data_IF_491147203682
#
_entry.id   IF_491147203682
#
_cell.length_a   1.000
_cell.length_b   1.000
_cell.length_c   1.000
_cell.angle_alpha   90.00
_cell.angle_beta   90.00
_cell.angle_gamma   90.00
#
_symmetry.space_group_name_H-M   'P 1'
#
loop_
_entity.id
_entity.type
_entity.pdbx_description
1 polymer ?
#
# COMPACT_ATOMS: atom_id res chain seq x y z
N UNK A 1 3.60 13.07 12.19
CA UNK A 1 4.65 12.95 10.93
C UNK A 1 3.68 12.11 10.28
N UNK A 2 3.97 11.79 8.83
CA UNK A 2 3.47 11.46 8.01
C UNK A 2 3.92 9.86 7.84
N UNK A 3 3.02 8.68 8.40
CA UNK A 3 3.94 7.06 7.82
C UNK A 3 3.57 6.40 6.92
N UNK A 4 4.25 6.14 5.78
CA UNK A 4 4.23 5.50 4.78
C UNK A 4 4.05 3.93 4.95
N UNK A 5 3.87 3.38 3.65
CA UNK A 5 3.33 2.26 4.10
C UNK A 5 3.22 1.65 2.62
N UNK A 6 3.47 0.29 2.54
CA UNK A 6 2.72 -0.63 1.23
C UNK A 6 1.67 -1.37 1.40
N UNK A 7 0.86 -1.39 0.54
CA UNK A 7 -0.78 -2.41 0.62
C UNK A 7 -0.35 -3.39 -0.11
N UNK A 8 -0.25 -4.79 -0.25
CA UNK A 8 -0.80 -5.65 -1.00
C UNK A 8 -1.52 -7.00 -0.91
N UNK A 9 -2.00 -7.14 -2.01
CA UNK A 9 -2.97 -8.56 -2.54
C UNK A 9 -2.17 -9.66 -2.71
N UNK A 10 -2.70 -10.46 -1.91
CA UNK A 10 -2.50 -12.41 -2.87
C UNK A 10 -3.29 -12.50 -3.80
N UNK A 11 -2.77 -12.26 -5.16
CA UNK A 11 -3.42 -12.55 -6.35
C UNK A 11 -3.62 -13.89 -6.88
N UNK A 12 -2.49 -15.22 -6.85
CA UNK A 12 -2.78 -16.21 -6.44
C UNK A 12 -1.22 -16.90 -5.64
N UNK A 13 -1.38 -18.25 -5.05
CA UNK A 13 -0.61 -18.90 -4.59
C UNK A 13 0.63 -18.08 -4.74
N UNK A 14 1.53 -17.46 -3.60
CA UNK A 14 2.73 -16.70 -3.27
C UNK A 14 3.19 -15.91 -4.28
N UNK A 15 2.11 -15.02 -5.04
CA UNK A 15 1.95 -14.05 -6.21
C UNK A 15 1.60 -12.84 -5.47
N UNK A 16 1.70 -11.99 -5.41
CA UNK A 16 1.80 -10.35 -4.51
C UNK A 16 1.81 -9.08 -5.70
N UNK A 17 0.85 -8.73 -5.59
CA UNK A 17 0.46 -7.00 -6.53
C UNK A 17 0.78 -6.05 -5.35
N UNK A 18 1.17 -4.95 -5.28
CA UNK A 18 1.33 -3.94 -4.05
C UNK A 18 1.38 -2.65 -4.62
N UNK A 19 1.26 -1.89 -3.92
CA UNK A 19 1.51 0.06 -3.68
C UNK A 19 1.88 0.61 -3.11
N UNK A 20 2.27 1.88 -3.47
CA UNK A 20 2.61 2.52 -2.20
C UNK A 20 1.91 3.47 -1.69
N UNK A 21 1.71 3.80 -0.47
CA UNK A 21 1.16 4.96 0.19
C UNK A 21 1.70 5.70 0.73
N UNK A 22 1.99 7.31 0.61
CA UNK A 22 2.40 8.46 0.77
C UNK A 22 1.92 8.60 2.37
N UNK A 23 1.03 8.47 2.50
CA UNK A 23 0.81 9.31 3.86
C UNK A 23 -0.31 8.16 4.51
N UNK A 24 -0.81 8.25 6.23
CA UNK A 24 -1.57 7.95 6.92
C UNK A 24 -1.36 6.50 6.41
N UNK A 25 -0.62 6.09 6.78
CA UNK A 25 -0.16 3.95 7.39
C UNK A 25 -0.70 3.82 8.15
N UNK A 26 -0.78 4.66 9.33
CA UNK A 26 -1.11 3.64 10.06
C UNK A 26 -2.27 2.95 10.62
N UNK A 27 -2.37 2.11 11.30
CA UNK A 27 -3.80 1.07 11.45
C UNK A 27 -5.05 2.26 12.00
N UNK A 28 -5.09 3.21 12.45
CA UNK A 28 -5.89 3.78 12.96
C UNK A 28 -6.32 4.68 11.65
N UNK A 29 -5.90 4.91 10.42
CA UNK A 29 -6.12 5.54 9.19
C UNK A 29 -6.27 4.16 8.35
N UNK A 30 -5.18 4.27 7.33
CA UNK A 30 -5.05 2.90 6.87
C UNK A 30 -5.97 1.52 6.74
N UNK A 31 -5.28 0.50 8.44
CA UNK A 31 -5.80 0.01 8.81
C UNK A 31 -7.32 -0.41 8.33
N UNK A 32 -7.93 0.83 9.30
CA UNK A 32 -9.11 0.95 9.47
C UNK A 32 -10.20 1.38 8.08
N UNK A 33 -9.76 1.46 7.19
CA UNK A 33 -10.05 1.91 5.74
C UNK A 33 -9.75 0.55 5.20
N UNK A 34 -9.36 0.09 5.20
CA UNK A 34 -9.02 -1.33 4.70
C UNK A 34 -9.90 -2.37 5.03
N UNK A 35 -10.18 -2.76 6.61
CA UNK A 35 -11.92 -3.17 7.25
C UNK A 35 -12.42 -3.00 7.00
N UNK A 36 -12.81 -1.53 6.68
CA UNK A 36 -14.23 -0.97 6.80
C UNK A 36 -15.22 -0.90 4.81
N UNK A 37 -13.76 -0.79 4.31
CA UNK A 37 -14.39 -0.95 2.52
C UNK A 37 -13.95 -1.87 1.50
N UNK A 38 -12.68 -2.07 1.95
CA UNK A 38 -12.45 -3.12 1.52
C UNK A 38 -11.76 -4.61 1.40
N UNK A 39 -13.37 -5.47 1.82
CA UNK A 39 -13.71 -6.36 2.81
C UNK A 39 -13.53 -7.53 1.25
N UNK A 40 -14.26 -6.99 -0.04
CA UNK A 40 -14.55 -8.30 -1.20
C UNK A 40 -12.87 -8.58 -1.89
N UNK A 41 -12.77 -10.01 -1.83
CA UNK A 41 -11.24 -9.81 -2.09
C UNK A 41 -10.49 -9.09 -3.71
N UNK A 42 -11.06 -8.73 -4.30
CA UNK A 42 -10.43 -7.94 -5.02
C UNK A 42 -10.60 -6.53 -5.12
N UNK A 43 -11.81 -5.83 -4.22
CA UNK A 43 -11.68 -4.14 -4.37
C UNK A 43 -10.57 -3.41 -4.32
N UNK A 44 -9.36 -4.01 -3.57
CA UNK A 44 -8.18 -3.29 -3.47
C UNK A 44 -7.17 -3.09 -4.72
N UNK A 45 -7.25 -4.55 -5.58
CA UNK A 45 -6.95 -5.06 -6.85
C UNK A 45 -6.75 -3.61 -7.73
N UNK A 46 -8.08 -2.83 -7.60
CA UNK A 46 -8.41 -1.63 -8.74
C UNK A 46 -7.47 -0.92 -8.86
N UNK A 47 -7.44 -0.66 -7.25
CA UNK A 47 -6.40 0.56 -6.23
C UNK A 47 -4.90 0.51 -6.97
N UNK A 48 -4.58 -0.86 -6.85
CA UNK A 48 -3.38 -1.16 -6.60
C UNK A 48 -2.72 -1.18 -8.04
N UNK A 49 -4.04 -1.16 -9.13
CA UNK A 49 -3.73 -1.87 -10.76
C UNK A 49 -3.49 -0.53 -11.30
N UNK A 50 -3.79 0.62 -11.12
CA UNK A 50 -3.53 2.01 -11.22
C UNK A 50 -2.06 2.41 -11.66
N UNK A 51 -1.10 1.60 -10.43
CA UNK A 51 0.24 1.32 -10.63
C UNK A 51 0.62 2.86 -10.06
N UNK A 52 -0.18 3.72 -9.75
CA UNK A 52 0.27 4.88 -9.20
C UNK A 52 0.65 5.12 -7.72
N UNK A 53 1.82 5.94 -6.94
CA UNK A 53 1.83 6.42 -5.49
C UNK A 53 0.07 6.71 -5.31
N UNK A 54 -0.28 6.22 -4.31
CA UNK A 54 -1.18 6.63 -3.71
C UNK A 54 -0.55 7.95 -2.63
N UNK A 55 -1.63 8.31 -2.14
CA UNK A 55 -0.99 10.02 -1.18
C UNK A 55 -2.37 9.16 0.24
N UNK A 56 -3.49 8.83 0.20
CA UNK A 56 -3.93 7.84 1.32
C UNK A 56 -4.94 7.42 0.88
N UNK A 57 -5.57 6.13 1.38
CA UNK A 57 -7.10 5.52 0.87
C UNK A 57 -8.16 5.88 0.99
N UNK A 58 -9.31 6.01 0.37
CA UNK A 58 -10.41 6.56 0.60
C UNK A 58 -11.33 4.92 0.28
N UNK A 59 -12.74 5.45 1.07
CA UNK A 59 -13.78 4.54 1.00
C UNK A 59 -14.56 3.80 -0.13
N UNK A 60 -13.98 4.59 -1.07
CA UNK A 60 -14.11 4.80 -3.10
C UNK A 60 -12.63 4.11 -3.44
N UNK A 61 -12.40 2.70 -4.57
CA UNK A 61 -11.33 2.24 -5.38
C UNK A 61 -11.13 3.40 -6.38
N UNK A 62 -12.00 4.11 -6.69
CA UNK A 62 -11.92 5.30 -7.63
C UNK A 62 -10.40 6.52 -7.38
N UNK A 63 -9.52 5.84 -7.63
CA UNK A 63 -8.49 7.26 -7.79
C UNK A 63 -8.50 8.57 -8.36
N UNK A 64 -8.68 9.59 -7.41
CA UNK A 64 -8.55 10.87 -8.16
C UNK A 64 -7.18 11.85 -7.73
N UNK A 65 -6.64 12.25 -8.70
CA UNK A 65 -5.66 13.13 -8.50
C UNK A 65 -5.84 14.13 -7.88
N UNK A 66 -5.40 15.02 -7.08
CA UNK A 66 -5.51 15.75 -6.32
C UNK A 66 -5.30 17.42 -7.21
N UNK A 67 -4.36 17.27 -7.48
CA UNK A 67 -4.23 18.29 -8.81
C UNK A 67 -5.04 18.26 -10.01
N UNK A 68 -5.98 17.29 -10.17
CA UNK A 68 -6.77 17.60 -11.45
C UNK A 68 -8.20 17.41 -11.22
N UNK A 69 -8.50 17.02 -9.80
CA UNK A 69 -10.14 16.88 -9.26
C UNK A 69 -10.06 17.08 -7.66
N UNK A 70 -9.69 18.80 -7.56
CA UNK A 70 -9.77 19.28 -6.10
C UNK A 70 -11.21 18.71 -4.88
N UNK A 71 -12.54 19.09 -6.05
CA UNK A 71 -13.29 18.99 -5.24
C UNK A 71 -13.50 17.35 -5.11
N UNK A 72 -13.45 16.17 -5.59
CA UNK A 72 -13.86 15.34 -5.20
C UNK A 72 -12.21 14.40 -4.16
N UNK A 73 -11.45 14.98 -4.46
CA UNK A 73 -9.76 15.62 -3.24
C UNK A 73 -10.36 15.61 -2.06
N UNK A 74 -11.66 16.38 -1.92
CA UNK A 74 -11.79 17.26 -0.98
C UNK A 74 -12.79 16.50 0.13
N UNK A 75 -13.73 15.38 -0.95
CA UNK A 75 -15.23 14.84 -0.27
C UNK A 75 -14.75 13.77 0.39
N UNK A 76 -15.85 14.00 1.75
CA UNK A 76 -15.85 12.78 2.72
C UNK A 76 -16.98 11.78 2.74
N UNK A 77 -16.82 10.97 3.07
CA UNK A 77 -18.48 10.07 3.42
C UNK A 77 -18.98 10.78 4.73
N UNK A 78 -19.90 9.48 4.82
CA UNK A 78 -20.59 10.17 6.35
C UNK A 78 -20.36 9.96 7.12
N UNK A 79 -19.43 9.33 7.31
CA UNK A 79 -18.25 8.73 8.60
C UNK A 79 -17.13 10.43 9.17
N UNK A 80 -17.39 10.99 7.91
CA UNK A 80 -16.21 12.37 7.79
C UNK A 80 -14.32 12.01 7.24
N UNK A 81 -14.81 10.46 6.68
CA UNK A 81 -13.61 10.04 6.04
C UNK A 81 -13.68 9.74 4.99
N UNK A 82 -12.17 10.32 3.96
CA UNK A 82 -12.19 10.36 2.65
C UNK A 82 -13.08 9.23 2.07
N UNK A 83 -13.66 10.14 0.66
CA UNK A 83 -14.41 9.15 0.11
C UNK A 83 -13.31 8.45 -1.12
N UNK A 84 -12.53 9.32 -1.56
CA UNK A 84 -12.15 8.91 -2.56
C UNK A 84 -10.36 8.79 -2.18
N UNK A 85 -9.90 7.26 -3.02
CA UNK A 85 -8.62 6.92 -2.99
C UNK A 85 -7.74 8.75 -3.85
N UNK A 86 -7.03 9.38 -3.02
CA UNK A 86 -6.26 10.03 -3.63
C UNK A 86 -4.99 9.85 -4.40
N UNK A 87 -4.70 10.20 -5.11
CA UNK A 87 -3.36 10.19 -5.45
C UNK A 87 -2.36 12.07 -6.06
N UNK A 88 -1.20 12.24 -5.95
CA UNK A 88 -0.54 13.64 -6.31
C UNK A 88 0.48 12.98 -7.95
N UNK A 89 0.35 11.94 -8.23
CA UNK A 89 1.14 11.42 -9.38
C UNK A 89 0.75 12.54 -10.72
N UNK A 90 1.80 12.81 -11.84
CA UNK A 90 1.70 13.32 -12.36
C UNK A 90 2.50 12.84 -13.56
N UNK A 91 1.83 12.85 -14.74
CA UNK A 91 2.20 11.88 -15.96
C UNK A 91 3.23 12.50 -16.76
N UNK A 92 4.97 11.50 -16.34
CA UNK A 92 5.85 12.21 -17.20
C UNK A 92 6.87 12.67 -16.31
N UNK A 93 6.44 13.15 -14.79
CA UNK A 93 7.38 13.47 -14.04
C UNK A 93 7.37 12.68 -12.59
N UNK A 94 6.09 11.87 -12.03
CA UNK A 94 6.11 11.00 -10.77
C UNK A 94 6.85 9.78 -11.30
N UNK A 95 7.28 8.98 -10.69
CA UNK A 95 7.48 7.64 -10.82
C UNK A 95 6.18 6.36 -10.59
N UNK A 96 6.12 5.43 -10.66
CA UNK A 96 5.23 4.37 -10.82
C UNK A 96 5.74 3.43 -9.70
N UNK A 97 5.10 3.00 -8.79
CA UNK A 97 5.62 2.95 -7.51
C UNK A 97 4.58 1.80 -7.17
N UNK A 98 4.54 0.48 -8.15
CA UNK A 98 3.80 -1.09 -8.15
C UNK A 98 4.59 -1.76 -7.76
N UNK A 99 4.28 -2.50 -7.07
CA UNK A 99 5.11 -3.99 -6.03
C UNK A 99 4.89 -5.06 -6.45
N UNK A 100 5.68 -6.03 -6.65
CA UNK A 100 5.85 -7.35 -7.10
C UNK A 100 6.22 -8.03 -5.72
N UNK A 101 6.04 -9.18 -5.45
CA UNK A 101 6.90 -9.90 -3.59
C UNK A 101 5.74 -11.67 -4.15
N UNK A 102 6.78 -12.55 -3.87
CA UNK A 102 6.69 -13.76 -4.27
C UNK A 102 6.28 -14.53 -2.82
N UNK A 103 6.43 -13.91 -1.64
CA UNK A 103 6.32 -14.36 0.17
C UNK A 103 5.77 -13.41 1.03
N UNK A 104 5.45 -13.89 1.48
CA UNK A 104 5.18 -12.79 3.17
C UNK A 104 6.09 -12.26 3.78
N UNK A 105 7.25 -13.18 3.57
CA UNK A 105 9.01 -12.66 4.01
C UNK A 105 9.63 -11.78 3.23
N UNK A 106 9.22 -12.28 1.81
CA UNK A 106 9.60 -10.81 1.15
C UNK A 106 8.96 -9.23 1.05
N UNK A 107 8.08 -9.66 1.56
CA UNK A 107 7.12 -8.15 1.80
C UNK A 107 7.47 -8.23 3.14
N UNK A 108 7.97 -8.56 4.10
CA UNK A 108 8.10 -8.30 5.58
C UNK A 108 9.85 -7.79 5.54
N UNK A 109 10.46 -8.44 5.07
CA UNK A 109 11.88 -7.84 4.48
C UNK A 109 12.47 -6.56 3.98
N UNK A 110 11.15 -6.24 2.98
CA UNK A 110 11.37 -5.13 1.99
C UNK A 110 12.38 -5.84 0.97
N UNK A 111 11.81 -6.98 0.77
CA UNK A 111 12.80 -7.58 -0.80
C UNK A 111 11.58 -7.92 -2.01
N UNK A 112 10.41 -6.66 -1.88
CA UNK A 112 9.85 -7.04 -3.53
C UNK A 112 10.43 -6.03 -4.23
N UNK A 113 10.27 -6.01 -4.98
CA UNK A 113 10.25 -5.17 -6.20
C UNK A 113 9.43 -4.68 -7.06
N UNK A 114 10.01 -3.21 -7.20
CA UNK A 114 9.22 -1.91 -7.72
C UNK A 114 9.17 -2.34 -9.01
N UNK A 115 8.14 -2.14 -9.98
CA UNK A 115 8.02 -2.22 -11.41
C UNK A 115 7.33 -0.76 -11.64
N UNK A 116 7.27 -0.29 -12.83
CA UNK A 116 7.04 0.78 -14.35
C UNK A 116 5.28 0.16 -14.76
N UNK A 117 4.89 1.34 -15.15
CA UNK A 117 3.54 1.00 -15.98
C UNK A 117 3.62 -0.36 -16.98
N UNK A 118 4.35 -0.86 -17.74
CA UNK A 118 4.23 -1.67 -18.62
C UNK A 118 5.03 -3.02 -17.51
N UNK A 119 4.84 -3.04 -16.39
CA UNK A 119 5.62 -4.17 -15.60
C UNK A 119 7.12 -4.44 -15.83
N UNK A 120 7.51 -3.25 -16.13
CA UNK A 120 9.27 -3.76 -15.90
C UNK A 120 9.87 -3.61 -14.69
N UNK A 121 10.50 -4.43 -14.31
CA UNK A 121 11.21 -4.13 -13.22
C UNK A 121 12.42 -2.92 -13.25
N UNK A 122 11.98 -1.92 -11.94
CA UNK A 122 12.64 -0.06 -12.30
C UNK A 122 13.85 -0.71 -11.35
N UNK A 123 15.23 0.34 -11.07
CA UNK A 123 16.16 -0.01 -10.74
C UNK A 123 16.96 1.39 -11.53
N UNK A 124 18.72 0.88 -11.20
CA UNK A 124 19.68 2.24 -11.32
C UNK A 124 20.78 0.70 -11.97
N UNK A 125 21.89 1.62 -13.42
CA UNK A 125 23.16 0.81 -13.63
C UNK A 125 24.13 1.35 -12.20
N UNK A 126 24.88 0.12 -12.03
CA UNK A 126 26.09 0.53 -11.23
C UNK A 126 27.10 -0.47 -11.55
N UNK A 127 28.03 0.58 -12.15
CA UNK A 127 29.07 -0.73 -12.79
C UNK A 127 28.69 -1.60 -13.75
N UNK A 128 28.01 -1.56 -14.45
CA UNK A 128 27.52 -2.47 -15.27
C UNK A 128 26.54 -3.38 -15.26
N UNK A 129 26.46 -3.65 -13.83
CA UNK A 129 25.67 -4.04 -13.03
C UNK A 129 23.81 -3.66 -13.06
N UNK A 130 22.53 -3.57 -13.84
CA UNK A 130 21.10 -3.66 -13.17
C UNK A 130 21.27 -4.31 -11.74
N UNK A 131 20.72 -3.05 -11.12
CA UNK A 131 20.48 -3.13 -9.67
C UNK A 131 18.86 -2.75 -9.46
N UNK A 132 17.87 -3.97 -9.21
CA UNK A 132 16.56 -3.50 -9.07
C UNK A 132 16.45 -2.48 -7.48
N UNK A 133 15.62 -1.53 -7.98
CA UNK A 133 15.08 -1.13 -6.71
C UNK A 133 13.68 -1.76 -5.23
N UNK A 134 14.41 -2.22 -4.65
CA UNK A 134 13.44 -3.02 -3.56
C UNK A 134 12.91 -2.24 -2.69
N UNK A 135 11.98 -3.07 -2.06
CA UNK A 135 11.21 -2.45 -1.18
C UNK A 135 11.16 -0.87 -1.04
N UNK A 136 10.29 -0.08 0.14
CA UNK A 136 9.66 1.12 -0.03
C UNK A 136 10.13 1.65 1.29
N UNK A 137 11.16 3.08 1.26
CA UNK A 137 11.47 3.53 2.67
C UNK A 137 10.66 4.26 3.42
N UNK A 138 10.62 3.78 4.82
CA UNK A 138 9.81 4.71 5.69
C UNK A 138 8.38 4.12 5.87
N UNK A 139 8.20 2.72 5.87
CA UNK A 139 7.20 2.25 6.16
C UNK A 139 6.60 1.57 7.36
N UNK A 140 6.35 2.52 8.75
CA UNK A 140 6.34 1.91 10.18
C UNK A 140 4.66 0.85 9.79
N UNK A 141 4.31 0.64 8.77
CA UNK A 141 3.42 -0.52 8.71
C UNK A 141 3.39 -1.40 7.03
N UNK A 142 3.45 -2.80 6.91
CA UNK A 142 3.07 -3.35 6.00
C UNK A 142 1.39 -3.95 6.09
N UNK A 143 0.18 -4.05 4.82
CA UNK A 143 -0.38 -4.60 4.96
C UNK A 143 -0.72 -5.69 4.29
N UNK A 144 -1.80 -6.95 4.32
CA UNK A 144 -1.22 -7.59 3.33
C UNK A 144 -2.57 -8.39 3.31
N UNK A 145 -3.57 -8.61 2.21
CA UNK A 145 -5.13 -9.16 1.88
C UNK A 145 -4.68 -10.38 1.53
N UNK A 146 -4.85 -11.28 2.11
CA UNK A 146 -4.37 -13.00 1.46
C UNK A 146 -5.32 -13.69 0.62
N UNK A 147 -5.32 -14.52 -0.21
CA UNK A 147 -5.84 -15.37 -1.40
C UNK A 147 -7.67 -15.56 -0.55
N UNK A 148 -7.97 -14.79 0.49
CA UNK A 148 -8.80 -15.48 1.21
C UNK A 148 -9.93 -13.84 1.40
N UNK A 149 -9.17 -13.18 1.35
CA UNK A 149 -9.63 -11.63 1.30
C UNK A 149 -9.40 -11.40 2.57
N UNK A 150 -8.94 -11.95 3.94
CA UNK A 150 -8.63 -11.71 5.14
C UNK A 150 -7.24 -10.48 5.02
N UNK A 151 -7.30 -9.56 5.98
CA UNK A 151 -6.55 -8.42 5.93
C UNK A 151 -5.30 -8.50 7.29
N UNK A 152 -4.18 -8.44 6.83
CA UNK A 152 -3.16 -8.65 7.92
C UNK A 152 -2.96 -7.34 7.41
N UNK A 153 -1.52 -6.85 9.12
CA UNK A 153 -0.70 -6.15 9.21
C UNK A 153 0.49 -6.59 9.75
N UNK A 154 1.58 -6.36 9.29
CA UNK A 154 2.96 -6.36 10.15
C UNK A 154 3.54 -5.11 10.53
N UNK A 155 4.20 -4.45 11.77
CA UNK A 155 4.08 -3.24 12.37
C UNK A 155 6.07 -3.39 12.38
N UNK A 156 6.11 -2.09 12.32
CA UNK A 156 7.63 -1.67 12.48
C UNK A 156 7.99 -2.10 13.75
N UNK A 157 8.54 -2.76 14.32
CA UNK A 157 9.72 -3.10 15.94
C UNK A 157 10.61 -2.00 16.23
N UNK A 158 10.68 -1.18 16.91
CA UNK A 158 11.56 0.26 16.64
C UNK A 158 12.45 -0.30 18.12
N UNK A 159 12.57 -1.16 18.46
CA UNK A 159 13.65 -1.98 18.95
C UNK A 159 14.98 -2.73 17.98
N UNK A 160 14.18 -3.62 17.27
CA UNK A 160 14.81 -3.99 16.25
C UNK A 160 14.97 -3.32 14.91
N UNK A 161 14.39 -2.42 14.42
CA UNK A 161 14.39 -1.81 12.96
C UNK A 161 14.14 -3.15 12.35
N UNK A 162 13.54 -4.05 12.66
CA UNK A 162 12.34 -5.22 11.95
C UNK A 162 11.13 -5.20 11.71
N UNK A 163 10.46 -5.95 10.96
CA UNK A 163 8.73 -5.94 10.91
C UNK A 163 8.37 -7.19 11.44
N UNK A 164 7.42 -7.04 12.11
CA UNK A 164 6.97 -7.87 12.94
C UNK A 164 6.67 -8.92 12.22
N UNK A 165 6.07 -10.21 12.89
CA UNK A 165 5.32 -11.22 12.02
C UNK A 165 4.30 -10.62 11.50
N UNK A 166 3.09 -11.48 10.63
CA UNK A 166 1.74 -10.76 10.22
C UNK A 166 0.69 -11.53 11.08
N UNK A 167 0.09 -10.35 11.64
CA UNK A 167 -0.98 -10.89 12.17
C UNK A 167 -2.43 -10.26 11.72
N UNK A 168 -3.83 -10.78 12.10
CA UNK A 168 -4.64 -10.17 11.48
C UNK A 168 -5.29 -9.08 11.77
N UNK A 169 -5.45 -7.93 11.14
CA UNK A 169 -5.03 -6.20 11.26
C UNK A 169 -6.53 -6.04 12.06
N UNK A 170 -7.57 -6.99 11.96
CA UNK A 170 -8.64 -6.95 12.80
C UNK A 170 -8.52 -6.98 15.02
N UNK A 171 -7.45 -8.11 14.79
CA UNK A 171 -7.06 -7.70 16.55
C UNK A 171 -6.29 -6.67 16.47
N UNK A 172 -5.40 -6.07 15.57
CA UNK A 172 -4.72 -4.82 15.75
C UNK A 172 -5.72 -3.69 16.04
N UNK A 173 -6.35 -3.24 15.04
CA UNK A 173 -7.52 -2.52 15.56
C UNK A 173 -8.24 -2.38 16.60
N UNK A 174 -8.29 -3.74 16.94
CA UNK A 174 -9.26 -4.00 18.42
C UNK A 174 -8.47 -3.72 19.42
N UNK A 175 -7.32 -3.58 19.46
CA UNK A 175 -6.42 -3.35 20.51
C UNK A 175 -5.67 -2.07 20.48
N UNK A 176 -5.53 -1.33 19.64
CA UNK A 176 -5.50 0.02 19.45
C UNK A 176 -6.81 1.13 20.08
N UNK A 177 -7.78 0.30 19.67
CA UNK A 177 -9.56 1.02 20.30
C UNK A 177 -9.91 0.46 21.80
N UNK A 178 -8.76 -0.02 22.70
CA UNK A 178 -8.40 0.08 24.04
C UNK A 178 -7.44 0.86 24.67
#
# INVERSE_FOLDING_TARGET
MSSRTAIFKEVAPNKFEGIYVHSDGYVEYTGEMLIKYYQEKNDILDVIREKKPITRIGSLKDVVNAYGDKEKYLEVNEDDLPKYTATHFVKGESEYRYYQAQSWEEIKDFNYSTHDQKGDVQGYVHKGEFIAYMGSGNNGYLYVQDINGEWFVSLEDESQREMTEFIPLEDEVERQSK
#
